data_IF_963195680429
#
_entry.id   IF_963195680429
#
_cell.length_a   1.000
_cell.length_b   1.000
_cell.length_c   1.000
_cell.angle_alpha   90.00
_cell.angle_beta   90.00
_cell.angle_gamma   90.00
#
_symmetry.space_group_name_H-M   'P 1'
#
loop_
_entity.id
_entity.type
_entity.pdbx_description
1 polymer ?
#
# COMPACT_ATOMS: atom_id res chain seq x y z
N UNK A 1 -15.68 -37.10 28.04
CA UNK A 1 -15.94 -38.22 27.20
C UNK A 1 -15.52 -39.47 29.07
N UNK A 2 -16.33 -38.79 29.74
CA UNK A 2 -16.66 -39.65 30.84
C UNK A 2 -18.01 -39.78 31.68
N UNK A 3 -18.97 -39.74 30.24
CA UNK A 3 -21.07 -40.10 31.23
C UNK A 3 -21.75 -40.18 29.86
N UNK A 4 -23.20 -39.77 30.27
CA UNK A 4 -23.91 -40.13 28.92
C UNK A 4 -23.81 -39.05 28.01
N UNK A 5 -23.47 -38.83 26.66
CA UNK A 5 -23.39 -38.06 26.06
C UNK A 5 -24.94 -36.73 26.41
N UNK A 6 -25.86 -37.50 26.74
CA UNK A 6 -27.24 -36.87 27.06
C UNK A 6 -26.87 -35.79 28.62
N UNK A 7 -26.35 -36.29 29.11
CA UNK A 7 -26.03 -35.77 30.32
C UNK A 7 -24.52 -34.81 30.65
N UNK A 8 -23.14 -35.10 29.34
CA UNK A 8 -22.77 -34.17 29.06
C UNK A 8 -22.72 -32.92 28.20
N UNK A 9 -23.82 -33.25 26.84
CA UNK A 9 -24.52 -32.14 26.73
C UNK A 9 -25.47 -30.82 27.67
N UNK A 10 -25.71 -31.88 28.36
CA UNK A 10 -26.99 -30.77 29.52
C UNK A 10 -26.18 -29.97 30.73
N UNK A 11 -24.89 -30.71 31.08
CA UNK A 11 -23.79 -30.00 31.78
C UNK A 11 -22.91 -29.05 30.79
N UNK A 12 -22.54 -29.24 29.60
CA UNK A 12 -22.44 -28.34 28.89
C UNK A 12 -22.62 -27.28 28.55
N UNK A 13 -24.28 -27.40 28.41
CA UNK A 13 -25.12 -26.03 28.61
C UNK A 13 -25.40 -25.50 29.76
N UNK A 14 -25.22 -25.78 31.27
CA UNK A 14 -25.51 -25.28 32.27
C UNK A 14 -23.92 -24.63 32.65
N UNK A 15 -23.19 -25.35 31.75
CA UNK A 15 -21.68 -24.69 32.38
C UNK A 15 -21.73 -23.53 31.51
N UNK A 16 -22.23 -23.28 30.20
CA UNK A 16 -22.09 -22.43 29.22
C UNK A 16 -22.94 -21.05 29.68
N UNK A 17 -23.89 -21.52 30.43
CA UNK A 17 -24.78 -20.59 31.06
C UNK A 17 -24.07 -19.76 31.97
N UNK A 18 -23.80 -20.99 32.94
CA UNK A 18 -23.26 -20.38 34.55
C UNK A 18 -21.64 -19.16 33.89
N UNK A 19 -21.42 -19.56 32.96
CA UNK A 19 -19.91 -18.85 32.78
C UNK A 19 -20.66 -17.68 31.87
N UNK A 20 -21.87 -17.61 31.31
CA UNK A 20 -22.21 -16.21 30.38
C UNK A 20 -22.84 -15.37 31.85
N UNK A 21 -23.05 -15.89 32.94
CA UNK A 21 -23.42 -14.80 33.93
C UNK A 21 -22.39 -14.64 34.79
N UNK A 22 -21.39 -15.31 35.33
CA UNK A 22 -20.39 -15.13 35.76
C UNK A 22 -19.72 -14.01 34.95
N UNK A 23 -19.24 -14.28 33.64
CA UNK A 23 -18.91 -12.80 32.88
C UNK A 23 -19.54 -11.75 32.90
N UNK A 24 -20.95 -11.71 32.50
CA UNK A 24 -21.89 -10.61 32.94
C UNK A 24 -21.71 -9.51 34.29
N UNK A 25 -21.39 -10.52 35.30
CA UNK A 25 -21.77 -10.23 36.39
C UNK A 25 -20.10 -9.08 36.52
N UNK A 26 -18.73 -9.49 36.41
CA UNK A 26 -17.64 -9.48 35.84
C UNK A 26 -17.25 -8.16 35.09
N UNK A 27 -18.36 -7.94 33.72
CA UNK A 27 -18.29 -6.42 33.05
C UNK A 27 -18.87 -5.48 33.80
N UNK A 28 -20.07 -5.73 34.50
CA UNK A 28 -21.04 -4.76 35.22
C UNK A 28 -19.94 -4.25 36.53
N UNK A 29 -19.34 -4.93 37.00
CA UNK A 29 -17.84 -4.74 38.44
C UNK A 29 -17.28 -3.58 37.77
N UNK A 30 -16.50 -4.32 36.71
CA UNK A 30 -15.77 -3.45 35.30
C UNK A 30 -15.77 -2.22 35.43
N UNK A 31 -16.98 -1.52 35.42
CA UNK A 31 -17.67 -0.81 34.39
C UNK A 31 -18.21 -0.42 33.14
N UNK A 32 -17.97 -1.90 32.38
CA UNK A 32 -17.96 -2.13 30.93
C UNK A 32 -19.69 -2.43 31.07
N UNK A 33 -20.99 -1.84 31.51
CA UNK A 33 -22.15 -2.42 31.99
C UNK A 33 -22.64 -2.50 30.67
N UNK A 34 -22.63 -1.37 29.58
CA UNK A 34 -23.20 -1.40 27.69
C UNK A 34 -22.96 -2.73 27.39
N UNK A 35 -21.71 -3.79 27.86
CA UNK A 35 -21.49 -4.97 27.27
C UNK A 35 -21.98 -6.10 28.33
N UNK A 36 -22.97 -5.42 29.29
CA UNK A 36 -23.11 -6.43 30.03
C UNK A 36 -24.94 -7.12 29.86
N UNK A 37 -25.16 -6.39 28.16
CA UNK A 37 -26.50 -7.16 27.74
C UNK A 37 -26.79 -8.39 27.20
N UNK A 38 -27.51 -9.16 27.76
CA UNK A 38 -27.81 -10.40 27.71
C UNK A 38 -28.29 -10.72 26.05
N UNK A 39 -28.30 -9.93 24.84
CA UNK A 39 -28.74 -9.84 23.53
C UNK A 39 -27.20 -10.02 22.89
N UNK A 40 -26.55 -9.69 23.72
CA UNK A 40 -24.94 -9.73 22.75
C UNK A 40 -24.15 -11.16 23.18
N UNK A 41 -24.76 -12.19 24.08
CA UNK A 41 -24.22 -13.55 24.14
C UNK A 41 -25.00 -14.34 23.92
N UNK A 42 -24.34 -15.18 22.80
CA UNK A 42 -25.02 -16.38 22.44
C UNK A 42 -23.93 -17.78 23.47
N UNK A 43 -24.75 -18.53 23.67
CA UNK A 43 -24.34 -19.71 24.30
C UNK A 43 -24.09 -20.85 23.75
N UNK A 44 -23.52 -21.97 23.44
CA UNK A 44 -23.12 -22.86 23.02
C UNK A 44 -22.81 -24.16 23.83
N UNK A 45 -23.65 -24.88 23.54
CA UNK A 45 -23.17 -26.17 24.54
C UNK A 45 -22.23 -27.02 23.15
N UNK A 46 -21.06 -27.09 23.64
CA UNK A 46 -19.98 -28.11 21.98
C UNK A 46 -20.18 -29.42 22.75
N UNK A 47 -20.55 -30.31 23.40
CA UNK A 47 -20.63 -31.57 24.44
C UNK A 47 -19.04 -31.43 24.41
N UNK A 48 -18.96 -32.92 23.95
CA UNK A 48 -17.49 -33.87 24.10
C UNK A 48 -15.87 -32.73 23.56
N UNK A 49 -15.06 -32.30 23.95
CA UNK A 49 -14.20 -31.46 23.57
C UNK A 49 -12.78 -32.99 23.19
N UNK A 50 -13.39 -33.79 22.18
CA UNK A 50 -12.46 -34.82 21.76
C UNK A 50 -10.92 -34.37 20.89
N UNK A 51 -10.99 -33.22 20.35
CA UNK A 51 -9.59 -32.22 19.30
C UNK A 51 -8.34 -31.93 21.22
N UNK A 52 -9.34 -31.09 22.41
CA UNK A 52 -9.17 -30.62 23.65
C UNK A 52 -8.86 -32.22 24.32
N UNK A 53 -9.00 -33.20 24.19
CA UNK A 53 -8.72 -34.49 24.61
C UNK A 53 -7.50 -34.64 24.54
N UNK A 54 -7.25 -34.60 23.01
CA UNK A 54 -5.76 -35.43 21.88
C UNK A 54 -4.59 -34.15 22.68
N UNK A 55 -4.69 -33.04 22.35
CA UNK A 55 -3.50 -32.06 23.17
C UNK A 55 -3.67 -32.25 24.34
N UNK A 56 -4.48 -32.23 25.29
CA UNK A 56 -4.16 -32.68 26.68
C UNK A 56 -3.63 -33.73 26.97
N UNK A 57 -3.71 -34.87 26.23
CA UNK A 57 -3.68 -36.12 26.39
C UNK A 57 -1.54 -36.09 26.29
N UNK A 58 -1.69 -35.36 24.94
CA UNK A 58 -0.37 -35.07 24.70
C UNK A 58 0.71 -34.80 25.51
N UNK A 59 0.16 -33.90 26.35
CA UNK A 59 0.91 -32.77 27.33
C UNK A 59 0.90 -33.48 28.61
N UNK A 60 0.18 -34.56 28.88
CA UNK A 60 -0.06 -35.21 30.37
C UNK A 60 1.38 -35.58 30.39
N UNK A 61 2.22 -35.56 31.17
CA UNK A 61 3.57 -36.26 32.01
C UNK A 61 3.37 -37.14 32.15
N UNK A 62 2.49 -37.65 33.29
CA UNK A 62 1.98 -38.46 34.31
C UNK A 62 1.82 -39.87 33.59
N UNK A 63 1.69 -39.77 32.22
CA UNK A 63 0.69 -40.97 31.38
C UNK A 63 1.93 -41.93 30.27
N UNK A 64 2.70 -42.82 30.91
CA UNK A 64 2.81 -43.24 29.76
C UNK A 64 2.79 -42.96 28.07
N UNK A 65 3.45 -43.04 27.14
CA UNK A 65 3.13 -42.59 25.60
C UNK A 65 2.78 -43.98 25.05
N UNK A 66 2.55 -45.26 25.60
CA UNK A 66 1.96 -46.10 25.38
C UNK A 66 0.44 -46.29 26.04
N UNK A 67 0.42 -46.02 26.66
CA UNK A 67 -0.87 -45.73 27.70
C UNK A 67 -1.60 -44.76 26.48
N UNK A 68 -1.24 -43.76 26.12
CA UNK A 68 -1.48 -42.18 25.42
C UNK A 68 -1.98 -42.74 23.51
N UNK A 69 -1.26 -44.11 23.12
CA UNK A 69 -1.54 -44.72 22.39
C UNK A 69 -2.84 -45.08 22.10
N UNK A 70 -2.90 -46.00 23.28
CA UNK A 70 -3.93 -46.86 23.42
C UNK A 70 -5.56 -46.23 23.90
N UNK A 71 -5.46 -45.01 24.45
CA UNK A 71 -6.19 -43.90 24.54
C UNK A 71 -6.73 -43.37 22.96
N UNK A 72 -5.98 -42.97 22.37
CA UNK A 72 -6.39 -42.44 21.21
C UNK A 72 -7.19 -43.13 20.07
N UNK A 73 -6.34 -44.73 20.04
CA UNK A 73 -6.57 -46.17 19.95
C UNK A 73 -8.05 -45.71 20.16
N UNK A 74 -8.92 -46.07 21.50
CA UNK A 74 -10.11 -46.54 22.09
C UNK A 74 -10.99 -45.64 21.22
N UNK A 75 -10.25 -44.18 21.24
CA UNK A 75 -11.38 -43.14 20.49
C UNK A 75 -12.03 -42.90 18.88
N UNK A 76 -11.07 -43.72 18.48
CA UNK A 76 -11.14 -44.40 16.71
C UNK A 76 -11.83 -45.84 16.54
N UNK A 77 -11.65 -46.37 17.69
CA UNK A 77 -12.41 -47.76 17.17
C UNK A 77 -13.38 -48.31 16.97
N UNK A 78 -14.86 -47.19 18.02
CA UNK A 78 -15.44 -47.18 18.04
C UNK A 78 -16.83 -45.85 17.82
N UNK A 79 -17.60 -45.71 17.06
CA UNK A 79 -18.22 -44.63 16.48
C UNK A 79 -19.69 -44.34 17.42
N UNK A 80 -19.84 -45.60 18.40
CA UNK A 80 -20.75 -45.11 19.47
C UNK A 80 -20.00 -44.67 20.72
N UNK A 81 -20.54 -43.21 20.95
CA UNK A 81 -20.21 -42.66 22.33
C UNK A 81 -20.13 -43.44 23.75
N UNK A 82 -21.63 -44.21 23.25
CA UNK A 82 -21.82 -45.23 24.56
C UNK A 82 -20.59 -46.05 25.05
N UNK A 83 -20.48 -47.34 23.76
CA UNK A 83 -19.11 -48.14 23.34
C UNK A 83 -18.00 -47.73 24.03
N UNK A 84 -17.07 -46.14 23.33
CA UNK A 84 -16.11 -45.87 23.96
C UNK A 84 -16.14 -45.29 25.14
N UNK A 85 -17.18 -44.91 25.77
CA UNK A 85 -17.14 -44.91 27.11
C UNK A 85 -16.90 -45.77 27.74
N UNK A 86 -17.74 -47.13 27.89
CA UNK A 86 -16.85 -48.50 28.42
C UNK A 86 -15.75 -48.96 27.94
N UNK A 87 -14.75 -48.63 27.15
CA UNK A 87 -13.67 -48.79 26.95
C UNK A 87 -13.09 -48.55 27.48
N UNK A 88 -12.60 -47.00 27.55
CA UNK A 88 -12.04 -46.21 28.50
C UNK A 88 -12.01 -46.11 29.18
N UNK A 89 -13.02 -46.75 30.50
CA UNK A 89 -13.60 -47.20 31.60
C UNK A 89 -13.09 -48.68 31.97
N UNK A 90 -12.83 -49.33 30.81
CA UNK A 90 -12.91 -51.05 30.69
C UNK A 90 -10.44 -50.74 31.21
N UNK A 91 -10.10 -49.88 31.10
CA UNK A 91 -8.54 -49.97 31.19
C UNK A 91 -8.45 -49.17 32.21
N UNK A 92 -9.11 -49.45 33.20
CA UNK A 92 -8.73 -49.04 34.80
C UNK A 92 -7.97 -47.95 35.36
N UNK A 93 -7.08 -48.65 35.61
CA UNK A 93 -5.74 -47.66 36.52
C UNK A 93 -5.19 -46.21 35.29
N UNK A 94 -5.00 -47.02 34.10
CA UNK A 94 -5.23 -45.80 33.00
C UNK A 94 -6.40 -44.74 32.59
N UNK A 95 -7.61 -45.07 33.10
CA UNK A 95 -8.89 -43.94 33.31
C UNK A 95 -8.79 -43.31 34.32
N UNK A 96 -8.17 -43.85 35.51
CA UNK A 96 -8.33 -42.81 36.24
C UNK A 96 -6.99 -41.86 36.43
N UNK A 97 -6.17 -42.31 35.79
CA UNK A 97 -5.08 -40.89 35.18
C UNK A 97 -5.68 -40.21 34.15
N UNK A 98 -6.46 -40.16 33.63
CA UNK A 98 -6.88 -39.67 32.57
C UNK A 98 -8.14 -38.93 33.24
N UNK A 99 -8.53 -39.09 34.27
CA UNK A 99 -9.60 -38.81 35.43
C UNK A 99 -8.68 -37.55 36.25
N UNK A 100 -7.45 -37.72 36.07
CA UNK A 100 -6.89 -36.65 37.20
C UNK A 100 -6.09 -35.61 36.24
N UNK A 101 -5.43 -35.74 34.98
CA UNK A 101 -4.46 -35.03 34.56
C UNK A 101 -4.82 -34.67 33.10
N UNK A 102 -6.62 -35.53 32.61
CA UNK A 102 -6.73 -34.67 31.43
C UNK A 102 -7.91 -34.41 31.30
N UNK A 103 -8.96 -35.16 31.32
CA UNK A 103 -10.33 -34.47 32.17
C UNK A 103 -10.20 -33.23 32.66
N UNK A 104 -9.95 -32.90 33.79
CA UNK A 104 -10.04 -31.45 34.10
C UNK A 104 -9.65 -30.08 33.53
N UNK A 105 -9.03 -30.36 32.51
CA UNK A 105 -8.02 -29.68 31.77
C UNK A 105 -9.70 -29.36 30.55
N UNK A 106 -9.79 -30.13 30.21
CA UNK A 106 -10.91 -29.88 28.98
C UNK A 106 -12.11 -29.71 29.29
N UNK A 107 -12.57 -29.94 30.72
CA UNK A 107 -13.83 -29.48 31.29
C UNK A 107 -13.87 -28.11 31.65
N UNK A 108 -13.77 -26.78 30.45
CA UNK A 108 -13.42 -26.16 30.39
C UNK A 108 -15.01 -25.26 29.68
N UNK A 109 -14.96 -23.62 29.90
CA UNK A 109 -15.81 -22.86 29.32
C UNK A 109 -14.98 -22.18 28.25
N UNK A 110 -15.09 -21.86 27.29
CA UNK A 110 -14.51 -20.83 26.21
C UNK A 110 -15.35 -19.41 26.02
N UNK A 111 -14.64 -18.57 26.34
CA UNK A 111 -15.40 -17.01 26.23
C UNK A 111 -14.49 -16.50 24.86
N UNK A 112 -15.67 -16.75 23.97
CA UNK A 112 -15.18 -16.01 23.03
C UNK A 112 -15.37 -14.90 22.42
N UNK A 113 -14.77 -13.61 22.35
CA UNK A 113 -15.19 -12.26 21.93
C UNK A 113 -14.75 -11.72 20.80
N UNK A 114 -16.06 -11.72 20.01
CA UNK A 114 -15.84 -11.12 18.90
C UNK A 114 -16.46 -9.35 18.70
N UNK A 115 -15.20 -8.56 18.26
CA UNK A 115 -15.84 -7.22 18.27
C UNK A 115 -15.58 -6.44 16.84
N UNK A 116 -15.89 -5.45 16.49
CA UNK A 116 -15.41 -4.82 15.64
C UNK A 116 -15.10 -3.20 15.66
N UNK A 117 -13.47 -3.10 15.67
CA UNK A 117 -13.27 -2.00 16.21
C UNK A 117 -14.36 -0.91 14.97
N UNK A 118 -14.54 0.24 15.22
CA UNK A 118 -14.96 1.27 14.18
C UNK A 118 -13.88 1.98 14.42
N UNK A 119 -13.07 2.18 12.83
CA UNK A 119 -12.06 2.89 12.60
C UNK A 119 -12.94 4.68 12.49
N UNK A 120 -11.75 5.17 12.41
CA UNK A 120 -12.24 6.87 12.57
C UNK A 120 -12.68 7.28 10.57
N UNK A 121 -13.91 7.92 11.03
CA UNK A 121 -14.24 8.50 9.46
C UNK A 121 -13.06 9.57 9.37
N UNK A 122 -13.65 9.65 7.78
CA UNK A 122 -12.45 10.27 6.51
C UNK A 122 -12.67 11.51 6.74
N UNK A 123 -13.48 12.28 8.34
CA UNK A 123 -13.58 13.72 8.48
C UNK A 123 -12.13 13.40 10.00
N UNK A 124 -12.54 12.77 11.01
CA UNK A 124 -11.69 12.52 11.74
C UNK A 124 -10.01 12.39 11.45
N UNK A 125 -10.15 11.47 10.42
CA UNK A 125 -8.41 10.85 9.98
C UNK A 125 -7.83 12.35 9.63
N UNK A 126 -9.06 13.08 8.37
CA UNK A 126 -8.53 14.88 8.62
C UNK A 126 -7.69 15.46 9.10
N UNK A 127 -8.79 15.88 10.48
CA UNK A 127 -8.11 16.27 11.66
C UNK A 127 -7.15 16.19 12.23
N UNK A 128 -7.52 14.84 12.60
CA UNK A 128 -6.30 14.06 13.39
C UNK A 128 -4.96 13.90 13.19
N UNK A 129 -4.59 13.66 11.89
CA UNK A 129 -3.53 13.97 10.91
C UNK A 129 -3.07 15.43 11.03
N UNK A 130 -3.73 15.97 10.93
CA UNK A 130 -3.28 17.61 11.12
C UNK A 130 -2.91 18.15 12.81
N UNK A 131 -3.89 17.85 13.23
CA UNK A 131 -3.75 18.42 15.10
C UNK A 131 -2.32 16.84 15.52
N UNK A 132 -2.74 15.73 15.36
CA UNK A 132 -2.35 15.03 16.69
C UNK A 132 -1.29 13.80 15.53
N UNK A 133 -0.87 13.91 14.33
CA UNK A 133 -0.42 13.28 13.33
C UNK A 133 0.36 11.39 14.06
N UNK A 134 1.27 11.93 15.36
CA UNK A 134 1.89 10.77 16.18
C UNK A 134 1.34 9.77 16.44
N UNK A 135 0.03 9.89 17.02
CA UNK A 135 -1.10 8.99 17.52
C UNK A 135 -1.81 8.61 16.54
N UNK A 136 -1.33 8.54 15.09
CA UNK A 136 -2.27 7.45 14.02
C UNK A 136 -1.34 6.56 13.55
N UNK A 137 -1.29 5.48 13.13
CA UNK A 137 -1.11 4.25 12.57
C UNK A 137 -0.23 4.59 10.95
N UNK A 138 0.51 4.58 10.95
CA UNK A 138 1.20 4.44 9.44
C UNK A 138 0.40 4.25 8.01
N UNK A 139 -0.84 3.16 8.36
CA UNK A 139 -2.29 2.73 7.52
C UNK A 139 -2.96 4.06 7.23
N UNK A 140 -3.04 4.38 8.72
CA UNK A 140 -4.28 5.93 8.60
C UNK A 140 -3.43 6.84 8.12
N UNK A 141 -2.37 7.02 8.33
CA UNK A 141 -1.10 8.79 8.06
C UNK A 141 -1.49 8.82 6.55
N UNK A 142 -1.04 7.09 5.79
CA UNK A 142 -0.94 6.89 4.64
C UNK A 142 -2.05 7.15 3.36
N UNK A 143 -3.26 6.72 4.42
CA UNK A 143 -4.49 6.87 3.43
C UNK A 143 -4.79 8.32 3.85
N UNK A 144 -4.97 8.59 4.42
CA UNK A 144 -4.75 9.93 4.33
C UNK A 144 -4.39 11.09 4.05
N UNK A 145 -3.26 10.49 3.54
CA UNK A 145 -2.47 11.51 2.65
C UNK A 145 -2.69 11.36 1.05
N UNK A 146 -3.19 10.05 0.90
CA UNK A 146 -2.94 9.45 -0.66
C UNK A 146 -4.48 9.64 -1.06
N UNK A 147 -5.51 9.74 -0.42
CA UNK A 147 -6.59 9.53 -0.65
C UNK A 147 -7.76 10.63 -0.40
N UNK A 148 -7.30 11.45 0.86
CA UNK A 148 -8.55 12.07 1.57
C UNK A 148 -8.27 13.85 1.62
N UNK A 149 -6.76 13.60 0.90
CA UNK A 149 -5.87 14.67 0.97
C UNK A 149 -5.29 15.44 -0.96
N UNK A 150 -6.42 16.33 -1.22
CA UNK A 150 -5.52 16.72 -2.30
C UNK A 150 -4.32 17.31 -2.81
N UNK A 151 -4.40 18.62 -1.87
CA UNK A 151 -3.13 19.64 -2.33
C UNK A 151 -1.94 18.76 -1.99
N UNK A 152 -1.01 19.29 -2.22
CA UNK A 152 0.23 18.78 -2.21
C UNK A 152 1.27 19.23 -0.70
N UNK A 153 0.83 20.26 -0.33
CA UNK A 153 1.49 20.87 0.68
C UNK A 153 1.17 19.92 2.18
N UNK A 154 0.07 20.01 2.04
CA UNK A 154 -0.77 19.12 3.38
C UNK A 154 -0.55 17.65 3.37
N UNK A 155 -0.70 17.00 1.91
CA UNK A 155 0.23 15.49 2.08
C UNK A 155 1.61 15.39 1.88
N UNK A 156 2.26 16.54 2.23
CA UNK A 156 3.44 16.38 2.18
C UNK A 156 3.80 16.31 3.84
N UNK A 157 3.52 17.16 4.14
CA UNK A 157 3.06 17.48 5.79
C UNK A 157 3.11 16.19 6.45
N UNK A 158 1.55 15.37 6.26
CA UNK A 158 1.34 13.83 6.90
C UNK A 158 2.17 13.36 6.34
N UNK A 159 3.27 13.08 5.32
CA UNK A 159 4.13 11.91 4.46
C UNK A 159 5.24 12.35 5.58
N UNK A 160 5.79 13.14 5.68
CA UNK A 160 6.55 13.66 6.71
C UNK A 160 6.93 13.29 8.23
N UNK A 161 5.32 13.43 8.55
CA UNK A 161 4.92 13.43 10.01
C UNK A 161 5.28 11.62 9.87
N UNK A 162 4.59 10.46 9.10
CA UNK A 162 4.51 9.47 8.79
C UNK A 162 5.86 9.00 8.90
N UNK A 163 6.68 9.25 7.88
CA UNK A 163 8.28 9.18 7.86
C UNK A 163 9.11 9.20 8.95
N UNK A 164 8.76 10.19 10.04
CA UNK A 164 8.85 10.44 11.69
C UNK A 164 8.42 9.55 12.47
N UNK A 165 7.35 9.56 12.80
CA UNK A 165 6.76 8.66 13.42
C UNK A 165 7.52 6.97 13.13
N UNK A 166 7.26 6.33 11.89
CA UNK A 166 7.55 5.32 11.52
C UNK A 166 8.96 5.22 10.62
N UNK A 167 9.65 5.49 10.94
CA UNK A 167 11.19 5.30 10.08
C UNK A 167 11.50 4.40 9.35
N UNK A 168 10.92 2.82 9.56
CA UNK A 168 11.25 1.34 8.91
C UNK A 168 9.92 1.34 8.73
N UNK A 169 9.04 2.25 7.94
CA UNK A 169 8.17 2.28 6.77
C UNK A 169 8.62 2.41 5.42
N UNK A 170 8.80 1.39 5.00
CA UNK A 170 9.42 1.79 3.58
C UNK A 170 7.77 3.15 2.74
N UNK A 171 6.95 2.82 3.03
CA UNK A 171 5.95 3.00 2.33
C UNK A 171 5.82 4.69 2.52
N UNK A 172 6.13 5.29 4.32
CA UNK A 172 5.89 6.47 4.55
C UNK A 172 7.32 6.99 3.71
N UNK A 173 8.33 6.41 4.31
CA UNK A 173 9.52 6.80 3.81
C UNK A 173 9.31 7.03 2.04
N UNK A 174 9.18 6.64 1.20
CA UNK A 174 8.94 6.97 0.25
C UNK A 174 7.57 7.75 -0.78
N UNK A 175 7.24 7.30 -0.31
CA UNK A 175 5.66 8.34 -0.19
C UNK A 175 6.32 10.36 0.35
N UNK A 176 6.98 10.30 1.44
CA UNK A 176 7.25 11.21 1.76
C UNK A 176 8.16 12.21 0.69
N UNK A 177 9.03 10.92 0.08
CA UNK A 177 10.28 11.30 -0.54
C UNK A 177 9.76 12.06 -2.01
N UNK A 178 8.78 11.34 -2.79
CA UNK A 178 7.92 11.44 -3.55
C UNK A 178 7.19 12.38 -4.07
N UNK A 179 6.12 13.06 -2.77
CA UNK A 179 5.88 14.20 -2.97
C UNK A 179 6.67 15.23 -2.14
N UNK A 180 8.17 15.01 -1.65
CA UNK A 180 9.27 15.87 -1.47
C UNK A 180 9.85 16.43 -3.31
N UNK A 181 9.97 15.33 -3.75
CA UNK A 181 10.21 15.78 -5.54
C UNK A 181 9.41 16.68 -6.27
N UNK A 182 7.97 16.37 -5.74
CA UNK A 182 6.77 16.95 -6.67
C UNK A 182 6.37 18.38 -6.01
N UNK A 183 7.02 18.72 -5.18
CA UNK A 183 7.32 19.99 -4.67
C UNK A 183 8.39 20.34 -5.09
N UNK A 184 9.13 20.08 -5.58
CA UNK A 184 10.48 20.38 -6.21
C UNK A 184 11.60 20.44 -5.25
N UNK A 185 11.16 20.03 -3.47
CA UNK A 185 12.71 19.75 -2.77
C UNK A 185 13.50 18.41 -3.27
N UNK A 186 14.35 18.55 -4.33
CA UNK A 186 14.99 17.48 -4.43
C UNK A 186 16.01 16.91 -3.49
N UNK A 187 16.30 17.77 -2.51
CA UNK A 187 17.52 17.70 -1.60
C UNK A 187 16.67 16.38 -0.81
N UNK A 188 15.59 16.76 -0.09
CA UNK A 188 14.27 15.99 1.03
C UNK A 188 14.21 14.82 0.33
N UNK A 189 13.79 14.80 -0.64
CA UNK A 189 13.50 13.71 -1.67
C UNK A 189 14.15 12.64 -2.19
N UNK A 190 15.81 13.07 -2.35
CA UNK A 190 16.48 11.91 -2.01
C UNK A 190 16.74 11.55 -0.82
N UNK A 191 16.93 12.20 0.00
CA UNK A 191 17.30 11.97 1.72
C UNK A 191 16.51 11.01 1.77
N UNK A 192 14.87 10.94 2.14
CA UNK A 192 13.58 10.20 2.19
C UNK A 192 13.95 8.70 1.34
N UNK A 193 14.08 8.89 -0.16
CA UNK A 193 14.08 7.85 -0.98
C UNK A 193 15.06 6.65 -0.69
N UNK A 194 16.56 7.59 -0.29
CA UNK A 194 17.68 6.16 0.21
C UNK A 194 17.57 5.58 1.23
N UNK A 195 16.73 6.51 2.62
CA UNK A 195 16.30 5.65 3.51
C UNK A 195 15.43 4.84 3.28
N UNK A 196 14.49 4.90 2.58
CA UNK A 196 13.11 3.87 2.19
C UNK A 196 14.06 2.52 1.28
N UNK A 197 15.29 3.30 0.51
CA UNK A 197 16.09 1.74 -0.11
C UNK A 197 16.39 1.10 1.04
N UNK A 198 17.26 1.75 1.89
CA UNK A 198 17.72 1.18 2.91
C UNK A 198 17.21 0.16 4.00
N UNK A 199 16.20 0.87 4.11
CA UNK A 199 15.08 -0.20 5.13
C UNK A 199 14.43 -1.37 4.17
N UNK A 200 14.39 -1.07 2.94
CA UNK A 200 14.11 -2.15 1.90
C UNK A 200 14.06 -1.83 0.56
N UNK A 201 15.23 -2.92 -0.48
CA UNK A 201 15.22 -2.98 -2.18
C UNK A 201 13.74 -3.14 -1.76
N UNK A 202 13.10 -2.11 -3.34
CA UNK A 202 12.17 -2.21 -4.09
C UNK A 202 12.29 -1.17 -4.83
N UNK A 203 11.33 -1.95 -6.41
CA UNK A 203 11.52 -1.62 -7.37
C UNK A 203 11.10 0.37 -7.71
N UNK A 204 9.66 0.66 -6.86
CA UNK A 204 9.10 2.14 -6.68
C UNK A 204 9.90 2.99 -6.11
N UNK A 205 10.66 2.63 -4.89
CA UNK A 205 11.45 3.66 -4.22
C UNK A 205 13.13 4.06 -5.48
N UNK A 206 13.77 2.76 -6.45
CA UNK A 206 14.43 2.67 -7.28
C UNK A 206 13.84 3.84 -8.48
N UNK A 207 12.31 3.44 -9.03
CA UNK A 207 12.37 4.57 -9.97
C UNK A 207 12.13 5.87 -9.80
N UNK A 208 11.67 6.48 -8.13
CA UNK A 208 11.73 6.94 -7.84
C UNK A 208 13.47 8.20 -7.39
N UNK A 209 14.09 7.10 -6.96
CA UNK A 209 15.52 8.28 -7.19
C UNK A 209 16.24 7.84 -8.42
N UNK A 210 15.78 7.40 -9.37
CA UNK A 210 15.84 7.66 -11.00
C UNK A 210 15.43 8.76 -11.53
N UNK A 211 14.18 9.18 -11.65
CA UNK A 211 13.71 10.36 -11.23
C UNK A 211 13.85 11.57 -10.82
N UNK A 212 14.64 11.52 -9.51
CA UNK A 212 15.36 12.90 -8.69
C UNK A 212 17.11 12.35 -9.46
N UNK A 213 17.48 11.64 -9.81
CA UNK A 213 19.16 11.55 -10.15
C UNK A 213 18.52 12.08 -12.01
N UNK A 214 17.85 11.79 -12.84
CA UNK A 214 17.34 12.70 -13.78
C UNK A 214 17.06 14.05 -13.26
N UNK A 215 16.57 14.65 -12.37
CA UNK A 215 16.27 16.09 -12.43
C UNK A 215 17.50 16.84 -12.15
N UNK A 216 18.37 15.73 -11.27
CA UNK A 216 19.89 16.69 -11.31
C UNK A 216 21.27 16.64 -12.71
N UNK A 217 20.41 15.40 -13.41
CA UNK A 217 21.23 15.34 -14.57
C UNK A 217 22.41 14.76 -14.43
N UNK A 218 22.01 13.67 -13.27
CA UNK A 218 23.08 12.36 -13.23
C UNK A 218 22.48 11.43 -13.89
N UNK A 219 22.85 11.16 -15.17
CA UNK A 219 21.70 9.95 -16.18
C UNK A 219 22.95 8.78 -15.68
N UNK A 220 24.07 8.19 -15.09
CA UNK A 220 24.69 8.00 -14.64
C UNK A 220 23.82 7.04 -13.49
N UNK A 221 23.34 7.56 -12.43
CA UNK A 221 22.62 6.96 -11.39
C UNK A 221 21.26 6.77 -11.73
N UNK A 222 20.56 7.63 -12.81
CA UNK A 222 19.22 7.08 -13.19
C UNK A 222 18.81 5.99 -13.69
N UNK A 223 20.30 5.71 -14.68
CA UNK A 223 20.27 4.61 -15.63
C UNK A 223 20.68 3.29 -14.90
N UNK A 224 21.41 3.22 -13.90
CA UNK A 224 21.59 2.41 -12.93
C UNK A 224 20.66 1.54 -11.96
N UNK A 225 20.04 2.91 -11.28
CA UNK A 225 18.34 2.83 -10.98
C UNK A 225 18.02 1.87 -11.59
N UNK A 226 17.42 2.55 -12.92
CA UNK A 226 16.06 1.86 -13.60
C UNK A 226 16.86 0.44 -13.84
N UNK A 227 17.93 0.07 -14.15
CA UNK A 227 18.34 -0.82 -14.91
C UNK A 227 17.86 -2.28 -13.43
N UNK A 228 18.01 -1.91 -12.22
CA UNK A 228 17.78 -3.04 -10.75
C UNK A 228 16.07 -2.98 -10.86
N UNK A 229 15.27 -2.30 -11.66
CA UNK A 229 13.51 -2.44 -11.63
C UNK A 229 13.22 -3.52 -12.49
N UNK A 230 12.87 -4.28 -11.28
CA UNK A 230 12.68 -5.61 -12.54
C UNK A 230 11.03 -5.29 -12.58
N UNK A 231 10.24 -4.72 -12.14
CA UNK A 231 8.55 -3.72 -12.44
C UNK A 231 8.62 -3.73 -14.00
N UNK A 232 7.73 -3.81 -14.95
CA UNK A 232 7.69 -2.96 -15.88
C UNK A 232 6.55 -2.27 -16.38
N UNK A 233 6.02 -1.68 -15.29
CA UNK A 233 4.61 -0.77 -15.10
C UNK A 233 4.86 0.72 -16.13
N UNK A 234 3.97 0.94 -15.95
CA UNK A 234 3.99 2.64 -17.27
C UNK A 234 5.06 3.42 -16.53
N UNK A 235 5.05 3.48 -15.33
CA UNK A 235 5.90 5.02 -14.88
C UNK A 235 7.71 4.46 -15.49
N UNK A 236 7.78 3.20 -14.86
CA UNK A 236 9.03 2.53 -15.07
C UNK A 236 9.79 2.70 -16.87
N UNK A 237 8.67 2.63 -17.60
CA UNK A 237 8.95 2.62 -18.99
C UNK A 237 8.69 3.99 -19.38
N UNK A 238 8.20 4.74 -18.66
CA UNK A 238 7.77 6.24 -19.13
C UNK A 238 9.90 6.80 -18.71
N UNK A 239 10.45 6.51 -17.86
CA UNK A 239 11.50 6.93 -16.71
C UNK A 239 12.55 6.20 -17.45
N UNK A 240 12.26 5.05 -18.51
CA UNK A 240 13.38 4.27 -19.18
C UNK A 240 13.39 5.05 -20.78
N UNK A 241 12.07 5.40 -20.68
CA UNK A 241 12.16 6.32 -22.19
C UNK A 241 12.77 7.77 -22.06
N UNK A 242 12.53 8.63 -21.13
CA UNK A 242 13.35 9.90 -20.60
C UNK A 242 14.67 9.68 -20.85
N UNK A 243 15.74 8.58 -20.06
CA UNK A 243 16.61 8.46 -20.44
C UNK A 243 17.12 8.46 -22.18
N UNK A 244 16.16 7.09 -22.85
CA UNK A 244 16.81 7.24 -23.84
C UNK A 244 16.36 8.42 -24.79
N UNK A 245 15.26 9.18 -24.69
CA UNK A 245 15.50 10.74 -25.34
C UNK A 245 17.05 11.70 -24.66
N UNK A 246 17.70 11.12 -23.92
CA UNK A 246 18.70 11.85 -23.53
C UNK A 246 19.81 11.33 -23.73
N UNK A 247 19.59 9.66 -23.87
CA UNK A 247 20.91 9.33 -25.11
C UNK A 247 20.85 8.83 -26.24
N UNK A 248 19.90 9.92 -27.08
CA UNK A 248 19.43 9.99 -28.71
C UNK A 248 18.75 9.01 -28.95
N UNK A 249 18.29 8.27 -28.86
CA UNK A 249 17.67 6.78 -29.03
C UNK A 249 16.11 7.47 -29.21
N UNK A 250 15.56 8.03 -30.03
CA UNK A 250 14.45 8.79 -30.17
C UNK A 250 13.36 7.59 -30.36
N UNK A 251 13.14 6.67 -31.59
CA UNK A 251 12.45 5.83 -32.30
C UNK A 251 12.33 5.07 -30.84
N UNK A 252 12.67 4.19 -30.18
CA UNK A 252 13.05 3.64 -29.38
C UNK A 252 12.24 4.57 -28.17
N UNK A 253 11.87 5.24 -27.68
CA UNK A 253 11.98 6.19 -26.89
C UNK A 253 10.54 6.39 -27.04
N UNK A 254 10.13 6.84 -28.41
CA UNK A 254 8.94 6.91 -28.57
C UNK A 254 8.03 5.74 -28.57
N UNK A 255 8.27 4.79 -28.81
CA UNK A 255 7.85 3.07 -28.59
C UNK A 255 7.57 3.06 -27.17
N UNK A 256 8.83 3.36 -26.31
CA UNK A 256 8.47 2.95 -25.03
C UNK A 256 7.79 3.79 -23.80
N UNK A 257 7.40 4.70 -24.43
CA UNK A 257 6.49 5.78 -23.62
C UNK A 257 5.16 5.16 -23.21
N UNK A 258 4.69 3.70 -24.13
CA UNK A 258 3.25 3.05 -23.73
C UNK A 258 2.62 3.99 -24.77
N UNK A 259 1.42 3.45 -24.60
CA UNK A 259 -0.05 3.78 -25.60
C UNK A 259 -0.11 5.43 -25.35
N UNK A 260 -0.16 5.92 -23.88
CA UNK A 260 -0.94 6.97 -23.64
C UNK A 260 -0.21 8.16 -24.13
N UNK A 261 -0.70 9.35 -24.61
CA UNK A 261 -0.46 10.17 -24.87
C UNK A 261 0.50 11.52 -24.17
N UNK A 262 1.94 11.47 -24.37
CA UNK A 262 2.28 12.37 -23.05
C UNK A 262 3.31 13.35 -23.92
N UNK A 263 3.98 14.35 -22.96
CA UNK A 263 4.64 15.45 -23.45
C UNK A 263 5.99 14.56 -24.14
N UNK A 264 6.86 14.17 -23.08
CA UNK A 264 7.65 12.43 -23.95
C UNK A 264 7.80 12.12 -25.04
N UNK A 265 6.64 11.07 -25.30
CA UNK A 265 6.12 10.75 -26.10
C UNK A 265 6.50 11.74 -27.49
N UNK A 266 5.23 13.00 -27.53
CA UNK A 266 5.18 13.81 -28.38
C UNK A 266 6.85 14.43 -28.61
N UNK A 267 7.62 14.60 -27.58
CA UNK A 267 8.69 15.20 -27.90
C UNK A 267 9.87 13.68 -28.49
N UNK A 268 9.47 12.45 -28.22
CA UNK A 268 10.67 11.75 -28.19
C UNK A 268 10.24 11.34 -30.39
N UNK A 269 9.12 11.94 -30.70
CA UNK A 269 8.62 11.81 -32.19
C UNK A 269 8.97 13.16 -32.34
N UNK A 270 9.14 14.04 -32.52
CA UNK A 270 9.42 15.44 -32.68
C UNK A 270 10.73 15.34 -33.04
N UNK A 271 12.11 14.40 -32.16
CA UNK A 271 13.35 14.87 -32.07
C UNK A 271 13.20 13.37 -32.80
N UNK A 272 12.78 12.35 -33.44
CA UNK A 272 12.33 11.68 -34.23
C UNK A 272 12.10 11.83 -35.72
N UNK A 273 11.72 13.19 -35.92
CA UNK A 273 11.47 13.52 -37.15
C UNK A 273 10.26 13.75 -37.66
N UNK A 274 8.87 12.83 -36.58
CA UNK A 274 7.80 12.16 -36.97
C UNK A 274 7.03 13.23 -36.46
N UNK A 275 7.16 15.11 -37.15
CA UNK A 275 6.41 15.64 -37.24
C UNK A 275 5.00 15.81 -36.54
N UNK A 276 3.70 15.27 -37.65
CA UNK A 276 2.50 15.16 -37.71
C UNK A 276 2.50 13.89 -36.39
N UNK A 277 2.84 12.77 -36.23
CA UNK A 277 2.22 12.18 -34.53
C UNK A 277 3.09 12.54 -33.50
N UNK A 278 4.20 13.62 -33.75
CA UNK A 278 4.09 14.85 -32.37
C UNK A 278 2.94 15.42 -32.08
N UNK A 279 2.85 16.58 -32.94
CA UNK A 279 1.42 16.81 -33.09
C UNK A 279 0.30 16.55 -32.54
N UNK A 280 0.38 15.47 -32.98
CA UNK A 280 -1.08 14.55 -32.69
C UNK A 280 -1.00 13.73 -31.08
N UNK A 281 0.46 13.40 -30.77
CA UNK A 281 0.64 13.06 -29.50
C UNK A 281 0.17 14.11 -28.37
N UNK A 282 0.92 15.27 -28.73
CA UNK A 282 1.17 16.41 -28.10
C UNK A 282 -0.67 16.95 -27.92
N UNK A 283 -1.28 17.29 -28.82
CA UNK A 283 -2.84 17.64 -28.52
C UNK A 283 -3.48 16.64 -27.75
N UNK A 284 -3.53 15.46 -28.02
CA UNK A 284 -4.16 14.69 -26.81
C UNK A 284 -3.51 14.54 -25.62
N UNK A 285 -2.63 14.86 -24.72
CA UNK A 285 -1.50 14.63 -24.17
C UNK A 285 -2.35 15.82 -23.00
N UNK A 286 -2.08 15.63 -22.03
CA UNK A 286 -2.65 16.14 -20.36
C UNK A 286 -1.67 17.75 -20.74
N UNK A 287 -0.58 17.25 -21.07
CA UNK A 287 0.54 18.48 -21.11
C UNK A 287 0.23 19.73 -22.09
N UNK A 288 -0.59 19.85 -23.15
CA UNK A 288 -1.50 20.24 -24.32
C UNK A 288 -1.44 21.60 -23.90
N UNK A 289 -1.55 21.98 -22.74
CA UNK A 289 -2.08 23.27 -22.26
C UNK A 289 -1.21 24.13 -21.35
N UNK A 290 0.00 23.11 -21.20
CA UNK A 290 1.21 23.71 -19.83
C UNK A 290 2.41 24.86 -21.28
N UNK A 291 2.67 25.54 -20.26
CA UNK A 291 3.93 26.04 -20.81
C UNK A 291 5.09 25.01 -21.80
N UNK A 292 5.26 24.34 -21.18
CA UNK A 292 6.23 23.19 -22.00
C UNK A 292 5.50 22.99 -23.26
N UNK A 293 4.15 22.71 -22.96
CA UNK A 293 3.34 21.87 -24.02
C UNK A 293 3.41 23.16 -25.34
N UNK A 294 2.78 24.00 -24.94
CA UNK A 294 2.72 25.63 -25.90
C UNK A 294 4.06 25.75 -27.04
N UNK A 295 5.66 25.67 -26.06
CA UNK A 295 6.78 25.64 -26.05
C UNK A 295 7.16 24.68 -27.83
N UNK A 296 6.80 23.58 -26.92
CA UNK A 296 7.19 22.24 -27.59
C UNK A 296 6.14 22.55 -29.35
N UNK A 297 4.80 22.91 -29.32
CA UNK A 297 4.00 23.46 -30.58
C UNK A 297 4.69 24.47 -31.27
N UNK A 298 5.17 25.11 -30.76
CA UNK A 298 6.40 25.84 -31.45
C UNK A 298 7.46 25.48 -32.36
N UNK A 299 8.08 24.86 -31.24
CA UNK A 299 8.97 23.95 -32.35
C UNK A 299 8.43 23.54 -33.83
N UNK A 300 7.89 22.50 -32.98
CA UNK A 300 6.56 21.59 -34.19
C UNK A 300 6.60 22.41 -35.39
N UNK A 301 5.79 23.28 -35.36
CA UNK A 301 5.86 24.61 -35.69
C UNK A 301 6.78 25.00 -36.88
N UNK A 302 7.48 25.45 -36.16
CA UNK A 302 9.09 25.62 -36.91
C UNK A 302 9.27 24.56 -37.76
N UNK A 303 9.43 23.85 -37.25
CA UNK A 303 10.25 22.54 -37.93
C UNK A 303 9.20 21.80 -38.96
N UNK A 304 7.76 21.95 -39.21
CA UNK A 304 6.45 21.68 -40.51
C UNK A 304 6.98 22.86 -41.11
N UNK A 305 7.22 24.11 -40.99
CA UNK A 305 7.45 25.21 -41.62
C UNK A 305 5.74 25.50 -41.88
N UNK A 306 5.01 25.32 -40.62
CA UNK A 306 3.54 26.45 -40.80
C UNK A 306 3.30 27.62 -40.34
N UNK A 307 4.51 28.22 -40.76
CA UNK A 307 4.83 30.17 -40.76
C UNK A 307 4.90 30.50 -39.80
N UNK A 308 5.74 32.03 -39.35
CA UNK A 308 5.94 32.59 -38.31
C UNK A 308 4.33 33.04 -37.17
N UNK A 309 3.10 32.96 -38.00
CA UNK A 309 2.07 33.44 -36.86
C UNK A 309 1.89 32.03 -35.86
N UNK A 310 2.11 30.62 -36.55
CA UNK A 310 1.73 30.11 -35.85
C UNK A 310 2.80 29.35 -34.61
N UNK A 311 4.31 29.61 -34.81
CA UNK A 311 5.79 29.85 -34.05
C UNK A 311 4.73 30.98 -32.99
N UNK A 312 4.95 31.65 -33.20
CA UNK A 312 4.17 33.07 -32.21
C UNK A 312 3.22 33.02 -31.28
N UNK A 313 1.89 32.53 -31.96
CA UNK A 313 1.10 32.19 -31.34
C UNK A 313 1.16 31.27 -29.94
N UNK A 314 1.83 30.08 -30.33
CA UNK A 314 2.37 29.35 -29.12
C UNK A 314 3.00 29.78 -28.45
N UNK A 315 4.62 30.52 -29.01
CA UNK A 315 5.53 31.37 -28.06
C UNK A 315 4.73 32.29 -27.29
N UNK A 316 3.91 32.91 -27.81
CA UNK A 316 3.06 33.44 -26.80
C UNK A 316 2.27 33.47 -25.47
N UNK A 317 1.72 31.90 -25.75
CA UNK A 317 1.15 30.91 -24.86
C UNK A 317 2.07 30.56 -24.34
N UNK A 318 2.92 30.01 -24.21
CA UNK A 318 3.79 28.96 -23.61
C UNK A 318 4.77 31.01 -22.50
N UNK A 319 4.82 31.75 -23.22
CA UNK A 319 5.48 33.21 -22.06
C UNK A 319 4.50 33.48 -21.27
N UNK A 320 3.16 33.37 -21.43
CA UNK A 320 1.78 34.04 -20.51
C UNK A 320 1.69 33.00 -19.77
N UNK A 321 2.36 31.80 -19.42
CA UNK A 321 2.59 30.66 -18.69
C UNK A 321 3.80 30.63 -17.52
N UNK A 322 4.60 30.95 -18.33
CA UNK A 322 6.07 31.02 -17.40
C UNK A 322 6.89 32.20 -18.19
N UNK A 323 7.14 32.88 -17.87
CA UNK A 323 8.23 33.84 -18.22
C UNK A 323 9.39 33.78 -18.93
N UNK A 324 10.25 32.35 -18.06
CA UNK A 324 10.85 32.07 -18.56
C UNK A 324 11.61 31.60 -20.14
N UNK A 325 10.72 31.01 -20.71
CA UNK A 325 10.11 30.81 -21.76
C UNK A 325 10.65 32.26 -23.27
N UNK A 326 10.44 33.18 -22.29
CA UNK A 326 10.62 34.45 -23.09
C UNK A 326 12.25 34.31 -23.91
N UNK A 327 13.49 34.50 -22.55
CA UNK A 327 14.58 34.43 -22.79
C UNK A 327 14.95 33.48 -23.49
N UNK A 328 14.42 32.23 -23.41
CA UNK A 328 14.97 30.54 -23.79
C UNK A 328 14.65 30.43 -25.48
N UNK A 329 12.99 30.98 -25.69
CA UNK A 329 13.28 31.17 -27.28
C UNK A 329 13.88 32.14 -27.92
N UNK A 330 14.48 33.28 -28.03
CA UNK A 330 15.29 34.47 -28.00
C UNK A 330 16.90 33.99 -28.34
N UNK A 331 17.03 32.24 -27.68
CA UNK A 331 18.33 32.26 -27.84
C UNK A 331 18.32 30.64 -28.42
N UNK A 332 16.91 30.33 -28.85
CA UNK A 332 16.88 28.58 -29.22
C UNK A 332 16.72 28.52 -30.82
N UNK A 333 17.66 27.58 -31.01
CA UNK A 333 18.52 27.06 -32.30
C UNK A 333 17.17 26.55 -33.39
N UNK A 334 16.39 26.33 -32.80
CA UNK A 334 15.00 25.74 -33.49
C UNK A 334 14.28 27.06 -33.68
N UNK A 335 14.45 28.10 -33.67
CA UNK A 335 13.61 29.58 -34.12
C UNK A 335 14.58 30.34 -35.12
N UNK A 336 15.54 29.80 -35.48
CA UNK A 336 16.81 30.44 -35.75
C UNK A 336 16.30 30.89 -37.10
N UNK A 337 15.26 30.56 -38.26
CA UNK A 337 14.72 31.18 -39.31
C UNK A 337 13.82 32.56 -39.31
N UNK A 338 13.41 32.20 -38.08
CA UNK A 338 11.85 33.34 -37.49
C UNK A 338 12.92 34.35 -36.80
N UNK A 339 14.18 34.50 -36.32
CA UNK A 339 14.56 35.75 -35.83
C UNK A 339 15.14 37.06 -35.98
N UNK A 340 14.88 37.01 -37.73
CA UNK A 340 14.79 38.46 -38.35
C UNK A 340 13.21 38.93 -38.36
N UNK A 341 12.54 38.22 -37.88
CA UNK A 341 10.90 38.63 -38.28
C UNK A 341 10.44 39.49 -37.44
N UNK A 342 10.21 40.36 -37.60
CA UNK A 342 9.77 41.53 -36.52
C UNK A 342 8.10 41.42 -35.29
N UNK A 343 7.44 40.30 -35.80
CA UNK A 343 6.70 39.32 -34.94
C UNK A 343 7.07 38.44 -33.77
N UNK A 344 8.54 37.62 -34.39
CA UNK A 344 9.06 36.70 -33.69
C UNK A 344 9.58 37.39 -32.36
N UNK A 345 10.33 38.68 -32.81
CA UNK A 345 10.84 39.48 -31.85
C UNK A 345 10.73 40.38 -31.13
N UNK A 346 9.52 40.94 -31.33
CA UNK A 346 8.71 41.39 -30.32
C UNK A 346 7.75 40.45 -29.50
N UNK A 347 7.54 39.40 -29.78
CA UNK A 347 7.33 38.18 -28.65
C UNK A 347 8.33 37.86 -28.03
N UNK A 348 9.39 38.09 -28.43
CA UNK A 348 10.61 37.52 -27.48
C UNK A 348 11.11 38.65 -26.75
N UNK A 349 11.31 39.70 -27.15
CA UNK A 349 11.81 41.09 -26.50
C UNK A 349 11.23 41.74 -25.37
#
# INVERSE_FOLDING_TARGET
PDGEETFNNNLSGARSKATRAAFMDLMKKSKLSIYADTTNYVTAALGEDFEGFKVELERAAGIPQADKDLFLRVLTMSADPKQREKDLVALGKGFTQLEKEVFPKIRRAVIVVNYTEQGLSDDELRAKADASPAEMSADELIFTASTLVKDLATQGKIYDAAALAYPSDVRALNNAGAVAYMQGNVAKAKTNLEKALNVKDNSKTKNNLAGVAMSQGDRATAKKMLSQVKDKSAEVSYNNAVIMILEGKYSTAASSCGSEASFNKALAQLLNGNLDDASKTLSSSKDKDSADGYYLKAIIAARSNAGVDAVVSNLKSAISKDKKYKEKAAKDREFIKFMSDASFSAAVN
#
